data_IF_274970464610
#
_entry.id   IF_274970464610
#
_cell.length_a   1.000
_cell.length_b   1.000
_cell.length_c   1.000
_cell.angle_alpha   90.00
_cell.angle_beta   90.00
_cell.angle_gamma   90.00
#
_symmetry.space_group_name_H-M   'P 1'
#
loop_
_entity.id
_entity.type
_entity.pdbx_description
1 polymer ?
#
# COMPACT_ATOMS: atom_id res chain seq x y z
N UNK A 1 -4.02 -9.99 2.82
CA UNK A 1 -2.53 -9.60 1.80
C UNK A 1 -4.28 -9.22 0.82
N UNK A 2 -3.30 -7.49 0.36
CA UNK A 2 -4.34 -6.83 -0.40
C UNK A 2 -3.48 -7.22 -1.96
N UNK A 3 -4.11 -6.59 -2.43
CA UNK A 3 -3.96 -7.11 -4.29
C UNK A 3 -3.43 -5.92 -4.81
N UNK A 4 -2.70 -6.24 -6.00
CA UNK A 4 -2.25 -4.59 -6.94
C UNK A 4 -3.37 -3.97 -7.57
N UNK A 5 -4.28 -4.12 -7.72
CA UNK A 5 -5.41 -3.81 -8.07
C UNK A 5 -5.74 -2.18 -8.26
N UNK A 6 -6.55 -1.54 -8.68
CA UNK A 6 -7.53 -0.02 -8.62
C UNK A 6 -8.60 -0.72 -8.10
N UNK A 7 -9.29 -0.05 -7.52
CA UNK A 7 -11.16 -0.02 -7.17
C UNK A 7 -11.04 1.60 -7.18
N UNK A 8 -12.28 1.71 -8.45
CA UNK A 8 -12.34 3.18 -8.75
C UNK A 8 -11.48 3.87 -8.84
N UNK A 9 -10.28 3.59 -9.63
CA UNK A 9 -9.10 4.48 -9.57
C UNK A 9 -8.16 4.70 -8.04
N UNK A 10 -8.66 4.18 -7.18
CA UNK A 10 -7.75 4.29 -6.02
C UNK A 10 -6.68 2.92 -5.91
N UNK A 11 -5.43 2.94 -5.40
CA UNK A 11 -4.84 1.43 -5.36
C UNK A 11 -5.50 1.09 -3.61
N UNK A 12 -5.67 -0.15 -3.81
CA UNK A 12 -6.35 -0.99 -2.56
C UNK A 12 -5.42 -0.44 -1.24
N UNK A 13 -4.07 -0.44 -1.11
CA UNK A 13 -3.38 0.27 -0.38
C UNK A 13 -3.66 1.39 -0.06
N UNK A 14 -4.20 1.90 -0.52
CA UNK A 14 -3.98 3.50 -0.20
C UNK A 14 -5.43 3.81 -0.29
N UNK A 15 -6.58 3.26 -0.28
CA UNK A 15 -7.92 3.67 -0.03
C UNK A 15 -8.75 3.14 1.55
N UNK A 16 -8.67 5.12 2.09
CA UNK A 16 -8.93 4.50 3.59
C UNK A 16 -10.18 4.10 3.52
N UNK A 17 -10.99 3.65 3.25
CA UNK A 17 -12.93 3.15 2.85
C UNK A 17 -12.72 1.96 3.36
N UNK A 18 -11.92 1.37 2.23
CA UNK A 18 -11.51 -0.15 2.24
C UNK A 18 -10.62 -0.71 3.73
N UNK A 19 -9.59 -0.16 3.53
CA UNK A 19 -8.90 -0.42 5.03
C UNK A 19 -9.01 -0.34 6.31
N UNK A 20 -9.67 1.47 6.52
CA UNK A 20 -9.51 1.84 8.01
C UNK A 20 -11.35 1.83 8.18
N UNK A 21 -12.35 2.01 7.05
CA UNK A 21 -13.48 1.68 7.55
C UNK A 21 -14.17 0.34 7.04
N UNK A 22 -13.79 -0.66 6.00
CA UNK A 22 -14.39 -1.71 6.14
C UNK A 22 -13.45 -2.58 7.19
N UNK A 23 -12.17 -2.65 6.60
CA UNK A 23 -11.46 -3.98 6.86
C UNK A 23 -11.07 -3.82 8.85
N UNK A 24 -10.69 -2.87 9.29
CA UNK A 24 -10.51 -1.93 10.57
C UNK A 24 -12.28 -1.95 11.27
N UNK A 25 -13.04 -1.33 10.63
CA UNK A 25 -13.84 -1.28 11.20
C UNK A 25 -14.85 -2.14 11.38
N UNK A 26 -15.78 -2.10 10.14
CA UNK A 26 -17.04 -3.17 9.91
C UNK A 26 -16.32 -4.51 10.38
N UNK A 27 -15.47 -4.97 9.77
CA UNK A 27 -15.09 -6.24 9.69
C UNK A 27 -14.40 -6.78 11.06
N UNK A 28 -14.01 -5.34 11.68
CA UNK A 28 -12.98 -6.16 12.83
C UNK A 28 -11.94 -6.64 13.03
N UNK A 29 -11.34 -6.61 11.83
CA UNK A 29 -9.58 -7.13 11.66
C UNK A 29 -8.36 -6.64 12.58
N UNK A 30 -8.48 -7.36 13.96
CA UNK A 30 -7.43 -7.24 14.78
C UNK A 30 -5.66 -7.64 13.94
N UNK A 31 -5.80 -8.61 12.94
CA UNK A 31 -4.52 -8.76 12.37
C UNK A 31 -3.84 -8.25 11.53
N UNK A 32 -2.68 -8.38 11.17
CA UNK A 32 -1.92 -7.55 10.17
C UNK A 32 -2.63 -7.81 8.61
N UNK A 33 -2.66 -6.52 8.17
CA UNK A 33 -2.20 -6.15 6.68
C UNK A 33 -0.99 -6.00 5.90
N UNK A 34 -0.52 -6.85 5.24
CA UNK A 34 0.20 -7.28 4.69
C UNK A 34 0.10 -7.00 3.04
N UNK A 35 1.63 -6.30 2.38
CA UNK A 35 0.90 -6.23 0.86
C UNK A 35 1.07 -7.39 0.16
N UNK A 36 1.02 -7.62 -1.19
CA UNK A 36 1.45 -8.26 -1.89
C UNK A 36 2.53 -8.14 -2.51
N UNK A 37 3.45 -9.02 -3.24
CA UNK A 37 4.95 -9.16 -3.20
C UNK A 37 5.23 -7.32 -3.89
N UNK A 38 5.70 -6.90 -3.92
CA UNK A 38 6.39 -5.90 -4.37
C UNK A 38 5.44 -4.84 -4.67
N UNK A 39 4.15 -5.18 -4.28
CA UNK A 39 2.82 -4.64 -4.88
C UNK A 39 3.50 -2.67 -4.73
N UNK A 40 2.91 -2.32 -3.58
CA UNK A 40 3.48 -1.37 -3.17
C UNK A 40 4.75 -0.37 -4.37
N UNK A 41 5.87 -0.75 -4.96
CA UNK A 41 6.80 -0.63 -6.00
C UNK A 41 5.91 -0.58 -7.28
N UNK A 42 5.33 -1.73 -7.27
CA UNK A 42 4.25 -1.31 -8.62
C UNK A 42 3.21 -0.54 -8.37
N UNK A 43 2.73 0.29 -7.48
CA UNK A 43 1.51 1.27 -7.81
C UNK A 43 2.62 2.79 -7.97
N UNK A 44 4.24 2.55 -7.46
CA UNK A 44 4.71 3.72 -7.69
C UNK A 44 5.80 3.85 -8.81
N UNK A 45 6.03 2.74 -9.62
CA UNK A 45 7.05 2.56 -10.76
C UNK A 45 5.99 2.81 -11.81
N UNK A 46 5.08 1.86 -12.13
CA UNK A 46 3.95 1.59 -12.87
C UNK A 46 2.54 1.98 -12.97
N UNK A 47 1.70 1.75 -11.99
CA UNK A 47 0.85 2.34 -12.16
C UNK A 47 0.87 3.72 -11.79
N UNK A 48 1.53 4.76 -11.17
CA UNK A 48 1.26 6.05 -11.34
C UNK A 48 0.47 6.28 -11.11
N UNK A 49 -0.37 5.95 -9.89
CA UNK A 49 -1.55 6.81 -9.29
C UNK A 49 -1.97 7.90 -9.40
N UNK A 50 -0.97 8.68 -8.77
CA UNK A 50 -0.86 10.28 -8.24
C UNK A 50 0.61 11.17 -8.85
N UNK A 51 1.17 9.97 -10.14
CA UNK A 51 2.59 10.69 -10.16
C UNK A 51 3.39 10.70 -8.89
N UNK A 52 3.13 10.15 -8.16
CA UNK A 52 3.77 10.22 -6.79
C UNK A 52 5.30 10.08 -6.49
N UNK A 53 5.53 10.35 -5.71
CA UNK A 53 7.22 9.80 -5.23
C UNK A 53 7.38 8.49 -4.72
N UNK A 54 8.35 7.96 -4.54
CA UNK A 54 8.34 6.54 -3.94
C UNK A 54 8.10 6.23 -2.53
N UNK A 55 8.57 7.92 -1.86
CA UNK A 55 8.47 8.27 -1.00
C UNK A 55 6.66 8.57 -0.14
N UNK A 56 6.42 9.22 -1.10
CA UNK A 56 4.37 9.60 -1.00
C UNK A 56 4.10 8.29 -0.97
N UNK A 57 3.93 7.39 -2.30
CA UNK A 57 3.49 6.20 -1.95
C UNK A 57 3.77 5.04 -0.92
N UNK A 58 4.91 5.23 -0.42
CA UNK A 58 4.91 4.50 0.85
C UNK A 58 3.98 5.46 1.90
N UNK A 59 4.47 6.57 2.28
CA UNK A 59 3.22 7.17 3.42
C UNK A 59 2.26 6.66 3.38
N UNK A 60 1.38 6.74 1.59
CA UNK A 60 0.15 6.73 1.83
C UNK A 60 -0.69 5.41 2.24
N UNK A 61 0.55 4.57 1.99
CA UNK A 61 -0.19 3.02 2.17
C UNK A 61 -0.03 3.23 3.56
N UNK A 62 0.97 3.36 3.84
CA UNK A 62 1.32 3.17 5.88
C UNK A 62 0.14 4.25 6.10
N UNK A 63 -0.62 5.52 6.09
CA UNK A 63 -1.49 6.03 6.82
C UNK A 63 -2.22 5.87 6.07
N UNK A 64 -2.97 4.85 5.39
CA UNK A 64 -4.18 4.12 4.98
C UNK A 64 -4.09 2.56 6.11
N UNK A 65 -2.97 2.63 6.66
CA UNK A 65 -3.15 1.33 8.08
C UNK A 65 -2.59 0.26 6.85
N UNK A 66 -1.68 0.00 5.97
CA UNK A 66 -1.01 -0.81 5.05
C UNK A 66 -0.02 -1.37 6.74
N UNK A 67 0.07 -2.51 7.06
CA UNK A 67 1.24 -2.77 8.53
C UNK A 67 2.55 -3.21 8.44
N UNK A 68 2.28 -3.98 6.74
CA UNK A 68 3.68 -4.88 6.53
C UNK A 68 3.70 -4.96 4.49
N UNK A 69 5.33 -4.50 4.26
CA UNK A 69 5.32 -3.96 3.30
C UNK A 69 6.51 -5.54 2.23
N UNK A 70 5.91 -6.15 1.63
CA UNK A 70 6.65 -7.37 1.42
C UNK A 70 7.46 -7.17 -0.06
N UNK A 71 8.67 -6.95 0.40
CA UNK A 71 10.01 -6.65 -0.90
C UNK A 71 10.71 -7.65 -1.33
N UNK A 72 10.23 -7.85 -2.29
CA UNK A 72 11.40 -9.41 -2.86
C UNK A 72 12.22 -8.65 -4.03
N UNK A 73 13.29 -8.57 -3.23
CA UNK A 73 15.24 -8.28 -4.04
C UNK A 73 15.30 -7.09 -4.72
N UNK A 74 14.49 -6.27 -4.74
CA UNK A 74 14.58 -4.94 -6.06
C UNK A 74 15.09 -3.92 -5.01
N UNK A 75 15.81 -2.96 -5.63
CA UNK A 75 16.36 -1.91 -4.59
C UNK A 75 15.47 -1.35 -3.90
N UNK A 76 15.03 -1.06 -2.28
CA UNK A 76 14.48 -0.25 -1.75
C UNK A 76 13.73 0.95 -2.56
N UNK A 77 12.36 1.34 -2.10
CA UNK A 77 11.49 2.01 -2.92
C UNK A 77 12.18 3.57 -2.06
N UNK A 78 12.79 3.19 -0.60
CA UNK A 78 13.13 4.18 0.21
C UNK A 78 14.44 4.02 0.19
N UNK A 79 15.95 4.23 -0.26
CA UNK A 79 16.68 4.06 -0.32
C UNK A 79 18.04 4.87 0.81
N UNK A 80 16.90 5.98 1.64
CA UNK A 80 17.59 6.77 2.31
C UNK A 80 16.98 6.52 3.70
N UNK A 81 16.16 5.50 4.17
CA UNK A 81 15.53 5.20 4.88
C UNK A 81 16.11 3.77 6.24
N UNK A 82 17.09 4.57 6.63
CA UNK A 82 18.26 3.65 7.27
C UNK A 82 18.88 4.50 8.30
#
# INVERSE_FOLDING_TARGET
MCSFNNINGIPVYANPKLMSQTFRGEWNLHGYIVSDCDSVQVIAERQKWLHDSPEDVVAQTLKARLDLGLWMGRNSLLPNIC
#
